data_IF_100015944747
#
_entry.id   IF_100015944747
#
_cell.length_a   1.000
_cell.length_b   1.000
_cell.length_c   1.000
_cell.angle_alpha   90.00
_cell.angle_beta   90.00
_cell.angle_gamma   90.00
#
_symmetry.space_group_name_H-M   'P 1'
#
loop_
_entity.id
_entity.type
_entity.pdbx_description
1 polymer ?
#
# COMPACT_ATOMS: atom_id res chain seq x y z
N UNK A 1 -4.14 -12.77 -22.35
CA UNK A 1 -3.50 -11.32 -22.14
C UNK A 1 -1.99 -11.18 -21.87
N UNK A 2 -0.90 -10.42 -22.33
CA UNK A 2 0.23 -10.70 -22.31
C UNK A 2 0.73 -10.51 -21.20
N UNK A 3 1.57 -10.77 -20.58
CA UNK A 3 2.95 -11.24 -19.18
C UNK A 3 2.84 -9.68 -18.51
N UNK A 4 2.95 -8.99 -19.30
CA UNK A 4 2.94 -7.28 -18.86
C UNK A 4 1.88 -6.40 -18.74
N UNK A 5 0.44 -7.15 -19.09
CA UNK A 5 -0.60 -6.49 -18.44
C UNK A 5 -0.87 -7.53 -16.81
N UNK A 6 -0.25 -8.62 -16.91
CA UNK A 6 -1.01 -9.26 -15.43
C UNK A 6 0.07 -8.55 -14.44
N UNK A 7 1.38 -7.91 -14.93
CA UNK A 7 2.77 -7.13 -14.26
C UNK A 7 1.58 -6.24 -13.61
N UNK A 8 1.24 -5.34 -15.11
CA UNK A 8 0.82 -3.62 -14.63
C UNK A 8 -0.99 -4.03 -13.69
N UNK A 9 -1.74 -5.27 -13.55
CA UNK A 9 -2.44 -5.41 -12.95
C UNK A 9 -1.69 -5.48 -11.30
N UNK A 10 -1.30 -6.56 -10.75
CA UNK A 10 -0.53 -6.70 -9.63
C UNK A 10 0.02 -5.45 -9.18
N UNK A 11 0.67 -4.55 -9.65
CA UNK A 11 1.46 -3.37 -9.44
C UNK A 11 -0.17 -2.50 -9.11
N UNK A 12 -1.07 -2.39 -9.82
CA UNK A 12 -2.24 -1.63 -9.56
C UNK A 12 -3.38 -1.70 -8.25
N UNK A 13 -2.93 -3.30 -8.36
CA UNK A 13 -3.75 -3.84 -7.23
C UNK A 13 -3.13 -3.79 -5.77
N UNK A 14 -1.70 -3.70 -6.37
CA UNK A 14 -1.25 -3.10 -4.90
C UNK A 14 -1.37 -1.87 -4.15
N UNK A 15 -1.09 -0.94 -5.55
CA UNK A 15 -1.69 0.62 -4.77
C UNK A 15 -2.76 0.86 -4.74
N UNK A 16 -4.13 0.11 -5.32
CA UNK A 16 -5.17 0.36 -4.76
C UNK A 16 -6.15 -0.44 -3.22
N UNK A 17 -5.55 -1.21 -2.77
CA UNK A 17 -5.34 -1.75 -1.64
C UNK A 17 -4.37 -0.76 -0.77
N UNK A 18 -3.39 -0.39 -1.03
CA UNK A 18 -2.55 0.39 0.03
C UNK A 18 -3.30 1.83 0.29
N UNK A 19 -3.68 2.11 -0.89
CA UNK A 19 -4.58 3.43 -0.82
C UNK A 19 -6.04 3.44 0.19
N UNK A 20 -6.50 2.50 -0.48
CA UNK A 20 -8.09 2.00 0.50
C UNK A 20 -7.04 1.59 2.59
N UNK A 21 -6.09 1.12 2.38
CA UNK A 21 -6.03 1.10 3.93
C UNK A 21 -5.59 2.10 4.21
N UNK A 22 -5.26 3.44 3.97
CA UNK A 22 -5.01 4.79 4.67
C UNK A 22 -6.34 5.44 4.39
N UNK A 23 -7.48 5.24 3.79
CA UNK A 23 -8.25 6.35 3.17
C UNK A 23 -9.51 5.81 4.22
N UNK A 24 -9.20 5.70 5.44
CA UNK A 24 -10.38 5.40 6.08
C UNK A 24 -11.44 6.25 6.07
N UNK A 25 -12.87 5.52 5.94
CA UNK A 25 -14.01 6.33 5.92
C UNK A 25 -14.78 5.68 7.07
N UNK A 26 -15.55 6.63 7.76
CA UNK A 26 -15.92 5.79 9.05
C UNK A 26 -17.66 5.87 8.49
N UNK A 27 -18.14 6.08 7.47
CA UNK A 27 -19.85 6.13 6.69
C UNK A 27 -19.98 4.77 6.28
N UNK A 28 -18.65 4.20 5.67
CA UNK A 28 -18.96 3.38 4.48
C UNK A 28 -18.98 1.62 4.86
N UNK A 29 -19.07 1.28 6.14
CA UNK A 29 -19.48 -0.18 6.57
C UNK A 29 -20.76 -0.26 5.98
N UNK A 30 -20.56 -1.04 4.54
CA UNK A 30 -21.94 -1.97 4.42
C UNK A 30 -21.63 -3.07 4.08
N UNK A 31 -22.41 -3.69 3.58
CA UNK A 31 -21.67 -5.61 4.12
C UNK A 31 -20.88 -5.81 2.70
N UNK A 32 -20.60 -4.72 1.35
CA UNK A 32 -19.79 -4.56 0.55
C UNK A 32 -18.87 -4.64 0.09
N UNK A 33 -18.34 -3.32 1.74
CA UNK A 33 -17.47 -2.28 1.45
C UNK A 33 -15.92 -3.12 1.64
N UNK A 34 -15.18 -2.74 0.55
CA UNK A 34 -13.62 -2.99 0.38
C UNK A 34 -12.82 -3.22 1.88
N UNK A 35 -12.53 -4.79 2.15
CA UNK A 35 -12.06 -4.90 3.83
C UNK A 35 -10.83 -3.89 4.34
N UNK A 36 -10.17 -2.76 3.37
CA UNK A 36 -9.52 -1.87 4.15
C UNK A 36 -9.85 -0.45 3.98
N UNK A 37 -11.68 -0.43 3.75
CA UNK A 37 -11.64 1.14 3.43
C UNK A 37 -12.89 1.54 5.06
N UNK A 38 -11.89 1.56 6.08
CA UNK A 38 -11.92 1.53 7.54
C UNK A 38 -11.11 2.04 8.04
N UNK A 39 -11.39 2.05 9.72
CA UNK A 39 -10.34 2.52 10.73
C UNK A 39 -9.64 0.92 10.70
N UNK A 40 -7.95 0.77 10.64
CA UNK A 40 -7.34 -0.41 11.25
C UNK A 40 -8.17 -0.73 12.69
N UNK A 41 -7.99 -1.91 13.02
CA UNK A 41 -8.45 -2.63 14.56
C UNK A 41 -7.29 -3.37 14.35
N UNK A 42 -7.24 -3.99 15.94
CA UNK A 42 -6.29 -4.95 16.00
C UNK A 42 -6.19 -6.49 14.95
N UNK A 43 -7.23 -6.76 14.83
CA UNK A 43 -7.36 -7.92 14.08
C UNK A 43 -7.57 -7.86 12.42
N UNK A 44 -7.59 -6.72 12.28
CA UNK A 44 -8.11 -5.85 10.53
C UNK A 44 -7.12 -6.52 9.46
N UNK A 45 -7.12 -6.23 8.82
CA UNK A 45 -6.35 -6.89 7.40
C UNK A 45 -5.22 -5.94 7.12
N UNK A 46 -5.48 -4.58 7.87
CA UNK A 46 -4.58 -3.46 7.44
C UNK A 46 -2.94 -3.99 7.52
N UNK A 47 -2.83 -4.46 8.90
CA UNK A 47 -1.35 -4.75 9.36
C UNK A 47 -0.71 -5.68 8.18
N UNK A 48 -1.29 -7.00 7.70
CA UNK A 48 -0.73 -7.73 6.93
C UNK A 48 -0.53 -7.28 5.34
N UNK A 49 -1.38 -6.12 5.11
CA UNK A 49 -1.27 -5.54 3.59
C UNK A 49 -0.36 -4.64 3.45
N UNK A 50 0.26 -3.69 4.79
CA UNK A 50 1.19 -2.82 4.89
C UNK A 50 2.27 -3.43 4.86
N UNK A 51 2.61 -4.57 6.24
CA UNK A 51 3.31 -5.61 6.48
C UNK A 51 4.14 -5.77 4.66
N UNK A 52 3.45 -6.45 3.69
CA UNK A 52 3.28 -7.18 2.61
C UNK A 52 4.08 -5.83 1.63
N UNK A 53 2.96 -4.62 1.63
CA UNK A 53 3.19 -3.75 1.16
C UNK A 53 4.57 -3.20 1.11
N UNK A 54 4.90 -3.11 2.15
CA UNK A 54 6.53 -2.14 2.82
C UNK A 54 7.48 -2.92 2.00
N UNK A 55 7.11 -4.28 2.28
CA UNK A 55 8.46 -5.26 1.79
C UNK A 55 8.82 -5.07 0.11
N UNK A 56 7.24 -5.33 -0.22
CA UNK A 56 7.68 -4.72 -1.76
C UNK A 56 8.33 -3.33 -2.47
N UNK A 57 7.31 -2.14 -1.45
CA UNK A 57 7.94 -0.87 -2.10
C UNK A 57 9.42 -1.07 -1.92
N UNK A 58 10.07 -1.63 -0.29
CA UNK A 58 11.47 -1.81 -0.16
C UNK A 58 12.40 -2.02 -1.77
N UNK A 59 11.81 -2.92 -2.20
CA UNK A 59 12.72 -3.97 -3.40
C UNK A 59 12.43 -3.25 -4.62
N UNK A 60 11.46 -2.20 -5.06
CA UNK A 60 10.58 -1.83 -6.21
C UNK A 60 11.74 -0.92 -7.00
N UNK A 61 12.43 -0.58 -7.63
CA UNK A 61 13.41 -0.14 -8.64
C UNK A 61 12.49 0.43 -9.72
N UNK A 62 12.99 1.84 -10.19
CA UNK A 62 12.23 2.17 -11.38
C UNK A 62 13.37 2.29 -12.70
N UNK A 63 13.03 2.14 -13.21
CA UNK A 63 14.23 1.75 -14.34
C UNK A 63 13.75 2.28 -15.80
N UNK A 64 14.39 3.43 -16.13
CA UNK A 64 14.19 4.61 -17.91
C UNK A 64 13.86 3.41 -18.73
N UNK A 65 13.56 4.37 -19.41
CA UNK A 65 13.78 3.19 -21.21
C UNK A 65 15.33 3.20 -21.49
N UNK A 66 16.50 3.73 -21.03
CA UNK A 66 17.39 3.61 -21.40
C UNK A 66 18.01 2.54 -19.76
N UNK A 67 17.44 2.33 -19.41
CA UNK A 67 18.44 1.08 -18.49
C UNK A 67 18.57 1.64 -17.26
N UNK A 68 18.54 3.03 -16.86
CA UNK A 68 19.09 3.55 -15.71
C UNK A 68 17.78 3.27 -14.48
N UNK A 69 18.68 3.11 -13.72
CA UNK A 69 17.92 3.12 -12.05
C UNK A 69 17.65 4.60 -11.59
N UNK A 70 16.37 5.11 -11.09
CA UNK A 70 16.15 6.01 -10.35
C UNK A 70 15.16 5.82 -9.14
N UNK A 71 15.86 6.95 -8.31
CA UNK A 71 15.14 6.83 -7.20
C UNK A 71 14.16 7.61 -7.37
N UNK A 72 13.00 7.37 -6.84
CA UNK A 72 11.75 8.37 -6.73
C UNK A 72 11.55 8.49 -5.31
N UNK A 73 11.12 9.95 -5.42
CA UNK A 73 11.40 10.03 -3.86
C UNK A 73 10.08 10.00 -3.17
N UNK A 74 8.69 10.20 -4.08
CA UNK A 74 7.34 10.05 -3.76
C UNK A 74 7.62 8.80 -2.61
N UNK A 75 7.75 7.28 -3.25
CA UNK A 75 7.77 6.00 -2.46
C UNK A 75 8.99 5.77 -1.82
N UNK A 76 10.25 6.94 -1.69
CA UNK A 76 10.54 6.64 -0.24
C UNK A 76 10.23 7.78 0.58
N UNK A 77 9.48 8.99 0.32
CA UNK A 77 8.46 9.55 1.39
C UNK A 77 7.07 8.67 2.04
N UNK A 78 6.61 7.77 1.32
CA UNK A 78 5.49 7.16 1.50
C UNK A 78 6.23 6.42 2.47
N UNK A 79 7.50 5.43 1.94
CA UNK A 79 7.58 4.16 3.12
C UNK A 79 8.08 4.99 4.55
N UNK A 80 8.54 6.27 4.72
CA UNK A 80 8.85 7.24 6.08
C UNK A 80 7.66 7.12 6.79
N UNK A 81 6.68 8.30 5.85
CA UNK A 81 5.25 8.83 6.50
C UNK A 81 4.37 7.45 6.74
N UNK A 82 4.40 6.74 6.28
CA UNK A 82 3.09 5.66 6.36
C UNK A 82 3.54 4.58 7.23
N UNK A 83 5.33 4.26 6.87
CA UNK A 83 5.72 3.50 8.44
C UNK A 83 5.91 3.95 9.69
N UNK A 84 5.65 5.47 9.77
CA UNK A 84 5.64 5.87 11.11
C UNK A 84 4.01 5.99 11.44
N UNK A 85 3.08 6.34 10.71
CA UNK A 85 1.20 6.40 11.27
C UNK A 85 0.96 4.76 11.06
N UNK A 86 2.15 3.69 11.04
CA UNK A 86 1.51 2.44 10.70
C UNK A 86 2.01 2.01 12.46
N UNK A 87 3.51 2.79 12.88
CA UNK A 87 3.78 2.39 14.04
C UNK A 87 3.04 2.64 15.12
N UNK A 88 2.43 3.85 15.03
CA UNK A 88 1.52 4.67 15.74
C UNK A 88 0.27 3.69 16.04
N UNK A 89 -0.15 3.10 15.03
CA UNK A 89 -1.38 3.03 15.24
C UNK A 89 -1.29 1.47 15.94
N UNK A 90 -0.43 0.58 15.56
CA UNK A 90 0.50 -0.58 16.35
C UNK A 90 0.39 -0.36 18.10
N UNK A 91 0.70 0.78 17.88
CA UNK A 91 1.23 0.81 19.91
C UNK A 91 -0.04 1.55 20.45
N UNK A 92 -1.25 1.27 19.64
CA UNK A 92 -2.24 1.94 20.48
C UNK A 92 -2.64 3.28 21.02
N UNK A 93 -2.06 4.34 20.48
CA UNK A 93 -1.61 5.49 20.60
C UNK A 93 -2.63 6.57 19.38
#
# INVERSE_FOLDING_TARGET
>A
LPEECKETADILLLFDKLFDSVNGSFNKKTRFAKPLLGPATPTSLHHKTWDEGIKILKTMKFVTAVGKKEVVPTINSWLERNGDFIKKIERGT
#
